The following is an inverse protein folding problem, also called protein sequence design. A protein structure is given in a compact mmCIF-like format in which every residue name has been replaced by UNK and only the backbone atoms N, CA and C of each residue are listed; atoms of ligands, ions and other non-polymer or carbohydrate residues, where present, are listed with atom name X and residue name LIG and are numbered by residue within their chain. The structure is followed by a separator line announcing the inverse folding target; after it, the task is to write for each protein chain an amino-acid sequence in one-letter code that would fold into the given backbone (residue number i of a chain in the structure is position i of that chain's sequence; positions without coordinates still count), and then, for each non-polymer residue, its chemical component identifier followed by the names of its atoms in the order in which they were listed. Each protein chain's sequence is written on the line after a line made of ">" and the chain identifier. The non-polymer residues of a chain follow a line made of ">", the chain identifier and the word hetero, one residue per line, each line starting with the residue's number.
data_IF_571450317380
#
_entry.id   IF_571450317380
#
_cell.length_a   1.000
_cell.length_b   1.000
_cell.length_c   1.000
_cell.angle_alpha   90.00
_cell.angle_beta   90.00
_cell.angle_gamma   90.00
#
_symmetry.space_group_name_H-M   'P 1'
#
loop_
_entity.id
_entity.type
_entity.pdbx_description
1 polymer ?
#
# COMPACT_ATOMS: atom_id res chain seq x y z
N UNK A 1 9.45 14.59 -16.16
CA UNK A 1 8.08 13.71 -15.57
C UNK A 1 6.97 14.06 -16.29
N UNK A 2 7.26 12.18 -16.80
CA UNK A 2 5.76 12.20 -17.22
C UNK A 2 5.88 10.77 -16.51
N UNK A 3 4.90 10.62 -15.99
CA UNK A 3 4.32 9.12 -15.47
C UNK A 3 2.80 9.62 -15.00
N UNK A 4 2.03 8.57 -15.58
CA UNK A 4 0.76 8.06 -15.05
C UNK A 4 -0.58 8.66 -15.67
N UNK A 5 -0.81 8.45 -16.67
CA UNK A 5 -2.44 8.54 -16.83
C UNK A 5 -3.02 6.96 -16.39
N UNK A 6 -2.72 6.63 -15.17
CA UNK A 6 -3.00 5.05 -15.06
C UNK A 6 -3.11 5.07 -13.28
N UNK A 7 -2.85 6.14 -12.34
CA UNK A 7 -2.70 6.12 -11.03
C UNK A 7 -3.96 6.70 -10.38
N UNK A 8 -4.64 6.38 -9.65
CA UNK A 8 -5.82 6.32 -8.54
C UNK A 8 -5.77 6.12 -7.29
N UNK A 9 -6.85 7.21 -6.43
CA UNK A 9 -6.20 6.81 -4.98
C UNK A 9 -6.69 5.60 -4.45
N UNK A 10 -6.25 5.01 -4.08
CA UNK A 10 -6.65 3.86 -2.62
C UNK A 10 -7.22 4.39 -0.94
N UNK A 11 -8.01 4.50 -0.50
CA UNK A 11 -8.12 4.44 0.60
C UNK A 11 -8.90 3.13 1.14
N UNK A 12 -7.53 2.66 1.77
CA UNK A 12 -7.90 1.77 2.77
C UNK A 12 -8.69 1.59 4.01
N UNK A 13 -9.31 0.90 4.46
CA UNK A 13 -9.72 0.93 5.71
C UNK A 13 -9.34 -0.82 6.45
N UNK A 14 -8.57 -0.70 7.75
CA UNK A 14 -8.60 -1.99 8.12
C UNK A 14 -8.36 -2.09 9.55
N UNK A 15 -9.29 -2.95 9.56
CA UNK A 15 -9.55 -3.23 11.33
C UNK A 15 -8.67 -4.46 11.67
N UNK A 16 -8.31 -3.95 12.66
CA UNK A 16 -6.87 -5.37 13.45
C UNK A 16 -7.57 -5.66 15.27
N UNK A 17 -7.18 -6.70 15.35
CA UNK A 17 -7.19 -7.07 16.69
C UNK A 17 -7.26 -6.37 17.75
N UNK A 18 -6.45 -5.05 17.96
CA UNK A 18 -6.02 -3.98 18.71
C UNK A 18 -5.81 -2.52 18.57
N UNK A 19 -5.37 -1.52 19.25
CA UNK A 19 -5.15 -0.34 18.97
C UNK A 19 -3.84 -0.28 18.66
N UNK A 20 -2.92 -1.09 19.58
CA UNK A 20 -1.63 -1.26 19.40
C UNK A 20 -1.73 -1.86 18.57
N UNK A 21 -1.98 -3.17 17.81
CA UNK A 21 -1.75 -3.66 16.16
C UNK A 21 -2.22 -2.22 14.93
N UNK A 22 -3.14 -2.01 15.05
CA UNK A 22 -3.73 -0.90 14.20
C UNK A 22 -2.39 0.22 14.27
N UNK A 23 -1.64 0.69 15.23
CA UNK A 23 -0.83 1.83 15.46
C UNK A 23 0.52 0.92 15.23
N UNK A 24 0.81 -0.04 15.21
CA UNK A 24 2.01 -0.82 15.24
C UNK A 24 2.22 -0.44 13.38
N UNK A 25 1.16 -1.05 12.87
CA UNK A 25 0.98 -0.93 11.13
C UNK A 25 0.86 0.08 10.18
N UNK A 26 0.21 1.15 11.41
CA UNK A 26 0.55 2.33 10.66
C UNK A 26 1.77 3.33 10.88
N UNK A 27 2.40 2.84 11.77
CA UNK A 27 3.74 2.77 11.88
C UNK A 27 5.01 2.26 10.90
N UNK A 28 4.83 1.16 10.39
CA UNK A 28 5.43 0.60 9.69
C UNK A 28 5.04 0.98 7.96
N UNK A 29 3.70 1.07 7.85
CA UNK A 29 3.08 1.97 6.58
C UNK A 29 3.44 3.46 6.41
N UNK A 30 3.85 4.34 7.72
CA UNK A 30 4.83 5.65 7.17
C UNK A 30 5.78 5.79 6.07
N UNK A 31 6.30 4.87 6.14
CA UNK A 31 7.67 4.74 5.21
C UNK A 31 7.16 3.92 3.76
N UNK A 32 5.74 3.83 3.15
CA UNK A 32 5.67 3.18 2.05
C UNK A 32 5.55 4.55 1.01
N UNK A 33 6.22 4.43 -0.15
CA UNK A 33 6.03 5.10 -1.38
C UNK A 33 5.37 5.91 -1.70
N UNK A 34 4.00 4.95 -1.79
CA UNK A 34 2.82 5.18 -2.02
C UNK A 34 1.78 6.19 -1.35
N UNK A 35 2.02 5.86 -0.22
CA UNK A 35 1.74 6.64 0.81
C UNK A 35 1.32 8.40 0.97
N UNK A 36 0.20 8.57 1.08
CA UNK A 36 -0.12 9.74 0.86
C UNK A 36 -0.74 10.47 2.19
N UNK A 37 -1.45 9.57 3.01
CA UNK A 37 -1.77 10.27 4.56
C UNK A 37 -1.99 8.86 5.29
N UNK A 38 -1.91 8.51 6.53
CA UNK A 38 -2.40 7.69 7.16
C UNK A 38 -2.77 7.87 8.55
N UNK A 39 -3.90 7.14 9.21
CA UNK A 39 -4.09 7.97 10.72
C UNK A 39 -4.60 6.29 11.38
N UNK A 40 -5.11 6.53 12.63
CA UNK A 40 -5.48 5.17 13.15
C UNK A 40 -6.93 6.09 13.95
N UNK A 41 -8.12 5.23 14.09
CA UNK A 41 -9.14 5.40 14.98
C UNK A 41 -9.06 3.95 15.86
N UNK A 42 -8.93 4.09 17.32
CA UNK A 42 -9.32 2.98 17.82
C UNK A 42 -7.83 1.74 17.08
N UNK A 43 -8.58 0.52 17.05
CA UNK A 43 -8.07 -0.25 16.61
C UNK A 43 -7.98 -0.54 15.11
N UNK A 44 -8.73 0.75 14.37
CA UNK A 44 -8.84 0.68 12.80
C UNK A 44 -8.05 1.67 12.19
N UNK A 45 -7.33 1.37 11.19
CA UNK A 45 -6.17 2.04 10.31
C UNK A 45 -6.57 2.81 8.91
N UNK A 46 -6.34 3.85 8.94
CA UNK A 46 -6.69 4.23 7.57
C UNK A 46 -5.67 4.59 6.74
N UNK A 47 -5.56 4.37 5.34
CA UNK A 47 -4.37 4.80 4.63
C UNK A 47 -4.82 5.08 2.93
N UNK A 48 -4.34 6.38 2.87
CA UNK A 48 -4.54 6.87 1.31
C UNK A 48 -3.67 6.57 0.69
N UNK A 49 -3.97 6.08 -0.70
CA UNK A 49 -2.61 5.54 -1.41
C UNK A 49 -2.36 6.36 -2.50
N UNK A 50 -1.74 6.40 -3.54
CA UNK A 50 -1.52 6.43 -4.92
C UNK A 50 -1.00 5.23 -5.66
N UNK A 51 -2.47 4.59 -6.12
CA UNK A 51 -1.94 2.93 -6.47
C UNK A 51 -2.55 3.10 -7.91
N UNK A 52 -1.65 2.07 -8.59
CA UNK A 52 -2.11 1.41 -10.14
C UNK A 52 -3.50 0.98 -9.95
N UNK A 53 -4.45 1.39 -11.07
CA UNK A 53 -5.36 1.19 -11.44
C UNK A 53 -5.76 -0.67 -12.25
N UNK A 54 -4.84 -0.85 -12.79
CA UNK A 54 -4.28 -1.91 -12.88
C UNK A 54 -4.47 -3.39 -11.88
N UNK A 55 -3.90 -2.92 -10.85
CA UNK A 55 -4.02 -3.79 -9.39
C UNK A 55 -5.20 -4.14 -8.60
N UNK A 56 -6.44 -3.43 -9.26
CA UNK A 56 -7.64 -3.87 -8.28
C UNK A 56 -7.65 -5.17 -8.17
N UNK A 57 -7.12 -6.15 -8.58
CA UNK A 57 -7.43 -7.77 -8.56
C UNK A 57 -6.50 -8.09 -6.88
N UNK A 58 -5.59 -7.42 -7.01
CA UNK A 58 -4.91 -7.61 -5.77
C UNK A 58 -5.69 -7.13 -4.78
N UNK A 59 -6.13 -5.80 -4.47
CA UNK A 59 -6.76 -5.10 -3.41
C UNK A 59 -8.14 -5.49 -3.24
N UNK A 60 -8.77 -6.45 -4.12
CA UNK A 60 -9.65 -7.11 -4.00
C UNK A 60 -9.23 -8.50 -2.90
N UNK A 61 -8.41 -8.87 -3.75
CA UNK A 61 -7.54 -10.17 -3.04
C UNK A 61 -7.41 -10.20 -1.18
N UNK A 62 -7.07 -8.68 -1.01
CA UNK A 62 -6.52 -8.38 0.04
C UNK A 62 -7.66 -8.17 1.23
N UNK A 63 -9.16 -7.44 0.80
CA UNK A 63 -10.67 -7.34 1.06
C UNK A 63 -10.79 -9.02 1.53
N UNK A 64 -10.73 -10.12 0.34
CA UNK A 64 -10.80 -11.41 0.70
C UNK A 64 -10.36 -12.10 1.64
N UNK A 65 -8.86 -11.55 1.61
CA UNK A 65 -7.70 -12.22 2.86
C UNK A 65 -7.42 -11.37 3.78
N UNK A 66 -7.97 -10.49 4.31
CA UNK A 66 -7.25 -9.34 5.46
C UNK A 66 -6.18 -9.94 6.62
N UNK A 67 -6.23 -11.25 7.07
CA UNK A 67 -5.05 -11.94 7.17
C UNK A 67 -3.74 -12.11 7.15
N UNK A 68 -3.83 -11.66 5.51
CA UNK A 68 -2.30 -11.43 4.87
C UNK A 68 -1.73 -10.24 5.56
N UNK A 69 -2.01 -9.02 6.27
CA UNK A 69 -2.27 -7.55 6.85
C UNK A 69 -2.45 -8.05 8.07
N UNK A 70 -2.48 -8.88 8.61
CA UNK A 70 -2.44 -9.33 10.01
C UNK A 70 -3.74 -8.92 10.54
N UNK A 71 -4.85 -8.09 9.81
CA UNK A 71 -5.83 -7.31 10.15
C UNK A 71 -7.36 -8.67 10.32
N UNK A 72 -8.40 -8.42 10.51
CA UNK A 72 -9.08 -8.92 11.03
C UNK A 72 -10.27 -8.49 9.68
N UNK A 73 -9.93 -7.46 9.19
CA UNK A 73 -11.38 -6.85 8.06
C UNK A 73 -10.10 -5.24 7.07
N UNK A 74 -10.43 -6.03 6.38
CA UNK A 74 -9.60 -4.77 5.02
C UNK A 74 -10.69 -4.48 4.09
N UNK A 75 -11.37 -3.30 3.65
CA UNK A 75 -11.86 -2.46 2.80
C UNK A 75 -11.07 -1.62 2.07
N UNK A 76 -11.31 -1.39 0.80
CA UNK A 76 -10.88 -0.57 -0.21
C UNK A 76 -11.83 0.25 -0.83
N UNK A 77 -11.66 1.89 -0.73
CA UNK A 77 -12.61 2.43 -1.61
C UNK A 77 -11.52 3.47 -2.76
N UNK A 78 -12.07 3.20 -3.93
CA UNK A 78 -11.01 3.78 -5.57
C UNK A 78 -11.78 4.92 -5.69
N UNK A 79 -10.94 6.44 -5.46
CA UNK A 79 -11.71 7.42 -6.11
C UNK A 79 -10.71 7.29 -7.46
N UNK A 80 -11.48 7.49 -8.66
CA UNK A 80 -10.75 7.61 -9.75
C UNK A 80 -10.56 8.52 -10.38
N UNK A 81 -11.54 10.02 -10.13
CA UNK A 81 -11.23 11.32 -10.23
C UNK A 81 -10.76 12.08 -9.04
N UNK A 82 -9.68 12.78 -8.99
CA UNK A 82 -8.96 13.31 -8.18
C UNK A 82 -9.29 15.08 -8.82
N UNK A 83 -9.94 15.40 -8.16
CA UNK A 83 -9.91 17.40 -8.66
C UNK A 83 -8.70 18.08 -8.43
N UNK A 84 -8.26 17.75 -7.09
CA UNK A 84 -6.58 18.20 -6.60
C UNK A 84 -5.50 17.45 -6.48
N UNK A 85 -4.17 18.30 -7.19
CA UNK A 85 -3.26 17.58 -6.96
C UNK A 85 -2.52 16.79 -6.36
N UNK A 86 -2.13 15.36 -6.64
CA UNK A 86 -1.79 14.61 -5.03
C UNK A 86 -0.39 14.94 -5.39
N UNK A 87 -0.06 15.43 -3.83
CA UNK A 87 1.70 15.48 -3.64
C UNK A 87 1.82 14.07 -3.15
N UNK A 88 2.21 13.33 -3.59
CA UNK A 88 3.27 12.29 -2.68
C UNK A 88 4.26 12.55 -2.54
N UNK A 89 4.55 12.55 -0.89
CA UNK A 89 5.54 12.91 -1.06
C UNK A 89 6.73 12.17 -1.61
N UNK A 90 7.92 13.06 -2.03
CA UNK A 90 9.18 12.16 -2.50
C UNK A 90 9.82 12.12 -1.11
N UNK A 91 9.27 10.34 -0.90
CA UNK A 91 10.29 9.90 -0.22
C UNK A 91 11.90 9.53 -0.84
N UNK A 92 12.15 10.40 -1.24
CA UNK A 92 13.42 10.73 -2.45
C UNK A 92 14.69 10.05 -2.29
N UNK A 93 14.60 9.66 -0.99
CA UNK A 93 16.01 8.71 -0.21
C UNK A 93 16.09 7.60 0.59
N UNK A 94 15.34 6.76 0.25
CA UNK A 94 14.52 5.13 0.39
C UNK A 94 15.98 4.75 0.60
N UNK A 95 17.21 4.23 0.60
CA UNK A 95 17.36 3.35 0.91
C UNK A 95 16.54 2.23 0.80
N UNK A 96 17.09 1.39 -0.57
CA UNK A 96 15.82 0.15 -0.72
C UNK A 96 16.38 -0.56 0.12
N UNK A 97 15.47 -1.30 0.99
CA UNK A 97 15.57 -2.58 2.05
C UNK A 97 15.58 -3.45 1.19
N UNK A 98 15.47 -4.92 1.94
CA UNK A 98 15.13 -6.24 1.09
C UNK A 98 13.62 -6.84 1.56
N UNK A 99 13.01 -6.15 2.79
CA UNK A 99 11.69 -6.10 3.59
C UNK A 99 10.91 -5.17 3.31
N UNK A 100 9.55 -4.98 2.58
CA UNK A 100 8.90 -3.69 2.11
C UNK A 100 7.91 -3.39 3.83
N UNK A 101 7.77 -2.02 3.82
CA UNK A 101 7.15 -1.00 4.76
C UNK A 101 6.19 -2.14 5.27
N UNK A 102 5.06 -2.86 4.19
CA UNK A 102 4.27 -4.04 4.44
C UNK A 102 4.71 -4.95 5.36
N UNK A 103 6.03 -5.22 5.71
CA UNK A 103 6.41 -6.28 6.45
C UNK A 103 6.81 -7.58 5.52
N UNK A 104 6.51 -7.73 3.94
CA UNK A 104 6.98 -8.07 3.16
C UNK A 104 8.21 -8.52 2.56
N UNK A 105 8.84 -9.77 2.30
CA UNK A 105 9.75 -9.99 1.73
C UNK A 105 9.17 -10.11 -0.06
N UNK A 106 9.52 -9.10 -0.61
CA UNK A 106 8.90 -8.88 -1.66
C UNK A 106 9.94 -9.96 -3.20
N UNK A 107 10.96 -10.76 -2.47
CA UNK A 107 11.55 -11.65 -3.44
C UNK A 107 10.58 -13.05 -3.41
N UNK A 108 9.90 -13.73 -2.08
CA UNK A 108 9.31 -14.33 -2.19
C UNK A 108 7.85 -14.48 -1.80
N UNK A 109 7.59 -13.17 -2.30
CA UNK A 109 6.06 -13.06 -2.30
C UNK A 109 4.80 -13.22 -3.22
N UNK A 110 4.13 -14.11 -2.89
CA UNK A 110 3.34 -15.23 -3.84
C UNK A 110 2.33 -14.07 -4.34
N UNK A 111 2.39 -13.06 -4.01
CA UNK A 111 1.13 -11.74 -4.84
C UNK A 111 2.38 -11.21 -6.45
N UNK A 112 3.45 -11.79 -6.26
CA UNK A 112 4.31 -11.25 -7.05
C UNK A 112 3.67 -11.72 -8.41
N UNK A 113 3.64 -13.84 -8.58
CA UNK A 113 3.31 -14.19 -9.45
C UNK A 113 2.10 -14.03 -9.59
N UNK A 114 0.69 -14.32 -8.44
CA UNK A 114 -0.41 -14.10 -8.43
C UNK A 114 -0.93 -12.92 -9.43
N UNK A 115 -0.73 -11.92 -9.28
CA UNK A 115 -1.17 -10.48 -9.46
C UNK A 115 -0.31 -9.56 -10.10
N UNK A 116 0.75 -10.49 -10.40
CA UNK A 116 1.63 -9.48 -11.45
C UNK A 116 2.13 -7.73 -10.63
N UNK A 117 2.29 -8.27 -9.29
CA UNK A 117 2.81 -6.94 -8.45
C UNK A 117 3.90 -6.65 -8.19
N UNK A 118 4.42 -5.73 -8.88
CA UNK A 118 6.32 -5.24 -9.02
C UNK A 118 6.72 -5.60 -8.22
N UNK A 119 6.37 -5.67 -6.99
CA UNK A 119 6.80 -5.34 -5.43
C UNK A 119 6.73 -3.94 -5.15
N UNK A 120 7.46 -3.83 -3.93
CA UNK A 120 7.29 -2.63 -3.16
C UNK A 120 7.90 -1.36 -4.07
N UNK A 121 8.79 0.01 -4.37
CA UNK A 121 9.32 0.68 -4.15
C UNK A 121 10.30 1.20 -3.84
N UNK A 122 9.97 0.79 -1.95
CA UNK A 122 10.85 0.93 -1.14
C UNK A 122 11.95 -0.31 -0.61
N UNK A 123 12.07 -1.36 -2.00
CA UNK A 123 12.62 -2.92 -1.87
C UNK A 123 13.75 -2.67 -3.36
N UNK A 124 14.62 -3.21 -2.89
CA UNK A 124 16.01 -3.85 -3.52
C UNK A 124 15.39 -4.85 -5.24
N UNK A 125 13.74 -5.49 -4.85
CA UNK A 125 12.99 -6.13 -5.51
C UNK A 125 12.45 -5.47 -6.71
N UNK A 126 12.14 -4.73 -6.16
CA UNK A 126 11.06 -3.28 -7.47
C UNK A 126 11.84 -3.82 -8.73
N UNK A 127 10.52 -3.78 -9.16
CA UNK A 127 10.75 -3.97 -10.51
C UNK A 127 10.19 -2.37 -11.56
N UNK A 128 11.25 -1.92 -11.85
CA UNK A 128 10.77 -0.48 -12.41
C UNK A 128 11.10 -1.15 -13.52
N UNK A 129 10.45 -0.89 -14.74
CA UNK A 129 10.01 -0.92 -16.39
C UNK A 129 10.06 0.46 -17.16
N UNK A 130 10.90 0.00 -17.90
CA UNK A 130 10.89 1.62 -18.81
C UNK A 130 9.44 2.10 -19.31
#
# INVERSE_FOLDING_TARGET
>A
MKENSNQILGIMRARFPSTQRAQENAKSMKDCPRLVLSGTTRNTYYGIFAVRNDMRRLYAYLEDNPSVLGADVVEFTFVERVLDEIQIPAHSEIRKEEIAPCGSDCSECSLRSEFDCRGCPATVHYRTQD
#
